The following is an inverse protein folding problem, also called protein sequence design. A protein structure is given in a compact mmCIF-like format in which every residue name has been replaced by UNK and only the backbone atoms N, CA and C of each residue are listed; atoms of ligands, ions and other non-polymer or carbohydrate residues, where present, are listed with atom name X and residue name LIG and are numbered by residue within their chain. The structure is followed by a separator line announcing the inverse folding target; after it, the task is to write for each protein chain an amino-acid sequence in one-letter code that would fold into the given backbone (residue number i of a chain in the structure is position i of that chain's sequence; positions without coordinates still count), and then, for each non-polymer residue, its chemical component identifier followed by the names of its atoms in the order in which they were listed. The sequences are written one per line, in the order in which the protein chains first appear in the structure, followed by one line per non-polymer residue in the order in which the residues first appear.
data_IF_088228072223
#
_entry.id   IF_088228072223
#
_cell.length_a   1.000
_cell.length_b   1.000
_cell.length_c   1.000
_cell.angle_alpha   90.00
_cell.angle_beta   90.00
_cell.angle_gamma   90.00
#
_symmetry.space_group_name_H-M   'P 1'
#
loop_
_entity.id
_entity.type
_entity.pdbx_description
1 polymer ?
#
# COMPACT_ATOMS: atom_id res chain seq x y z
N UNK A 1 -9.17 -6.65 -8.17
CA UNK A 1 -8.50 -5.41 -7.55
C UNK A 1 -7.33 -6.33 -6.46
N UNK A 2 -6.52 -5.83 -6.22
CA UNK A 2 -4.95 -6.43 -4.69
C UNK A 2 -5.81 -5.85 -3.63
N UNK A 3 -6.15 -6.80 -2.49
CA UNK A 3 -6.39 -6.73 -1.49
C UNK A 3 -5.27 -5.85 -0.10
N UNK A 4 -4.23 -6.41 -1.08
CA UNK A 4 -2.99 -6.28 -0.19
C UNK A 4 -2.60 -4.40 -0.37
N UNK A 5 -3.10 -4.26 -1.14
CA UNK A 5 -2.58 -2.31 -1.69
C UNK A 5 -3.56 -2.09 -1.62
N UNK A 6 -3.37 -0.71 -0.58
CA UNK A 6 -4.58 -0.03 0.04
C UNK A 6 -4.48 1.61 -0.32
N UNK A 7 -5.23 2.09 -0.34
CA UNK A 7 -5.29 3.83 -0.34
C UNK A 7 -4.21 3.97 0.87
N UNK A 8 -3.42 5.01 0.18
CA UNK A 8 -2.39 5.47 1.76
C UNK A 8 -2.50 7.12 1.65
N UNK A 9 -3.11 7.85 0.63
CA UNK A 9 -3.06 9.21 0.73
C UNK A 9 -4.24 9.72 1.24
N UNK A 10 -3.89 10.91 2.24
CA UNK A 10 -4.93 11.89 2.87
C UNK A 10 -5.48 10.87 4.18
N UNK A 11 -4.45 10.20 5.21
CA UNK A 11 -4.86 9.91 6.18
C UNK A 11 -3.76 10.92 7.45
N UNK A 12 -4.49 10.66 8.25
CA UNK A 12 -4.15 11.40 9.32
C UNK A 12 -3.65 10.06 11.05
N UNK A 13 -2.59 9.52 11.05
CA UNK A 13 -1.35 10.23 10.58
C UNK A 13 -0.88 9.64 9.14
N UNK A 14 -0.25 11.01 8.66
CA UNK A 14 0.38 10.59 7.35
C UNK A 14 0.95 8.94 6.90
N UNK A 15 0.97 8.98 5.77
CA UNK A 15 1.42 7.60 5.26
C UNK A 15 3.24 7.71 5.60
N UNK A 16 3.71 6.30 6.16
CA UNK A 16 5.36 5.96 6.17
C UNK A 16 6.02 5.94 4.74
N UNK A 17 6.78 5.82 5.09
CA UNK A 17 8.00 5.24 3.66
C UNK A 17 7.53 3.91 4.07
N UNK A 18 7.52 3.08 4.99
CA UNK A 18 7.36 1.52 5.62
C UNK A 18 5.98 1.32 4.72
N UNK A 19 4.99 1.88 4.80
CA UNK A 19 3.90 1.15 4.27
C UNK A 19 3.90 1.64 2.76
N UNK A 20 4.65 2.62 2.13
CA UNK A 20 4.63 2.54 0.55
C UNK A 20 5.44 1.58 0.19
N UNK A 21 6.45 1.07 1.05
CA UNK A 21 7.41 0.15 0.50
C UNK A 21 6.72 -1.15 0.59
N UNK A 22 5.76 -1.18 1.35
CA UNK A 22 5.07 -2.51 1.67
C UNK A 22 4.29 -2.86 0.52
N UNK A 23 3.60 -1.95 0.41
CA UNK A 23 2.51 -2.18 -1.33
C UNK A 23 3.21 -1.82 -2.16
N UNK A 24 4.30 -1.20 -2.38
CA UNK A 24 5.25 -1.58 -3.90
C UNK A 24 6.21 -3.09 -3.50
N UNK A 25 6.14 -3.74 -2.56
CA UNK A 25 6.82 -4.97 -2.62
C UNK A 25 5.21 -5.83 -3.30
N UNK A 26 4.11 -5.86 -2.36
CA UNK A 26 3.26 -6.36 -2.52
C UNK A 26 2.62 -6.30 -4.41
N UNK A 27 2.84 -4.95 -4.82
CA UNK A 27 2.71 -5.09 -6.44
C UNK A 27 3.84 -5.67 -7.22
N UNK A 28 4.92 -5.91 -6.68
CA UNK A 28 6.27 -6.50 -7.49
C UNK A 28 5.95 -7.90 -7.65
N UNK A 29 5.48 -8.32 -5.89
CA UNK A 29 5.04 -9.58 -5.96
C UNK A 29 3.90 -10.35 -6.60
N UNK A 30 2.91 -9.39 -7.62
CA UNK A 30 1.76 -9.62 -8.01
C UNK A 30 2.30 -9.96 -9.76
N UNK A 31 2.82 -8.66 -9.85
CA UNK A 31 2.70 -8.52 -11.32
C UNK A 31 4.32 -9.78 -11.30
N UNK A 32 5.23 -9.89 -10.62
CA UNK A 32 6.23 -11.10 -11.13
C UNK A 32 6.11 -12.76 -10.95
N UNK A 33 5.00 -12.61 -9.97
CA UNK A 33 4.50 -14.36 -9.95
C UNK A 33 5.28 -14.52 -8.89
N UNK A 34 6.41 -13.76 -8.13
CA UNK A 34 7.21 -14.29 -7.01
C UNK A 34 6.82 -13.94 -5.69
N UNK A 35 6.85 -15.09 -4.94
CA UNK A 35 6.64 -14.16 -3.18
C UNK A 35 8.12 -14.02 -2.91
N UNK A 36 8.99 -14.94 -3.18
CA UNK A 36 10.27 -14.63 -3.04
C UNK A 36 11.30 -14.66 -3.80
N UNK A 37 12.05 -13.93 -4.45
CA UNK A 37 12.89 -14.20 -5.79
C UNK A 37 14.04 -15.17 -5.42
N UNK A 38 14.00 -15.53 -6.60
CA UNK A 38 15.14 -16.45 -6.63
C UNK A 38 16.47 -15.70 -6.54
N UNK A 39 17.63 -16.68 -6.24
CA UNK A 39 18.77 -15.52 -5.73
C UNK A 39 19.40 -14.77 -7.50
N UNK A 40 19.38 -14.92 -8.57
CA UNK A 40 19.44 -14.63 -9.77
C UNK A 40 18.69 -13.23 -9.75
N UNK A 41 17.34 -13.19 -9.25
CA UNK A 41 16.74 -12.29 -9.41
C UNK A 41 16.84 -11.24 -8.25
N UNK A 42 17.30 -11.36 -7.26
CA UNK A 42 17.14 -10.59 -6.04
C UNK A 42 17.31 -9.36 -6.26
N UNK A 43 18.65 -9.03 -7.01
CA UNK A 43 18.67 -7.51 -7.23
C UNK A 43 17.80 -6.94 -8.06
N UNK A 44 17.55 -7.17 -9.21
CA UNK A 44 16.13 -6.75 -9.68
C UNK A 44 14.95 -6.59 -9.45
N UNK A 45 14.81 -7.51 -8.34
CA UNK A 45 13.26 -7.58 -7.47
C UNK A 45 13.27 -6.13 -6.46
N UNK A 46 14.82 -6.59 -5.99
CA UNK A 46 15.04 -5.26 -4.82
C UNK A 46 15.13 -4.01 -5.46
N UNK A 47 15.43 -3.85 -6.45
CA UNK A 47 15.56 -2.62 -7.49
C UNK A 47 14.29 -1.94 -7.62
N UNK A 48 13.73 -3.16 -7.92
CA UNK A 48 11.78 -2.44 -8.29
C UNK A 48 11.52 -2.48 -7.43
N UNK A 49 11.34 -2.80 -6.35
CA UNK A 49 10.59 -2.50 -4.90
C UNK A 49 11.45 -0.92 -4.64
N UNK A 50 12.62 -0.98 -4.75
CA UNK A 50 12.79 0.75 -3.92
C UNK A 50 12.50 1.72 -5.06
N UNK A 51 12.87 1.23 -6.49
CA UNK A 51 12.08 2.40 -7.40
C UNK A 51 10.62 2.47 -7.27
N UNK A 52 9.93 1.60 -6.96
CA UNK A 52 8.77 1.92 -7.47
C UNK A 52 7.55 2.62 -5.71
N UNK A 53 8.76 2.45 -5.02
CA UNK A 53 8.34 2.84 -3.58
C UNK A 53 9.08 4.55 -3.75
N UNK A 54 9.96 4.55 -4.40
CA UNK A 54 10.58 6.17 -4.20
C UNK A 54 9.31 7.09 -4.90
N UNK A 55 9.04 6.37 -6.15
CA UNK A 55 8.36 7.28 -6.97
C UNK A 55 6.94 7.32 -5.98
N UNK A 56 6.26 6.02 -5.72
CA UNK A 56 4.79 6.15 -4.99
C UNK A 56 4.84 7.46 -3.92
N UNK A 57 6.08 7.75 -3.39
CA UNK A 57 6.03 8.45 -2.05
C UNK A 57 6.09 10.14 -2.29
N UNK A 58 7.11 10.22 -3.39
CA UNK A 58 7.43 11.14 -3.89
C UNK A 58 5.97 11.84 -4.45
N UNK A 59 5.46 10.82 -5.13
CA UNK A 59 4.13 11.08 -6.27
C UNK A 59 2.46 11.18 -4.49
N UNK A 60 2.70 10.44 -3.90
CA UNK A 60 2.06 11.15 -2.58
C UNK A 60 1.83 12.31 -1.74
N UNK A 61 2.98 12.51 -1.40
CA UNK A 61 3.70 13.41 -0.70
C UNK A 61 3.30 14.81 -1.59
N UNK A 62 3.32 14.88 -2.92
CA UNK A 62 3.34 15.67 -3.63
C UNK A 62 1.44 15.91 -4.32
N UNK A 63 0.50 15.34 -4.21
CA UNK A 63 -0.74 15.29 -3.86
C UNK A 63 -1.26 16.23 -2.97
N UNK A 64 -2.42 17.24 -3.64
CA UNK A 64 -3.40 18.14 -2.55
C UNK A 64 -4.91 17.59 -2.86
N UNK A 65 -5.10 18.10 -1.92
CA UNK A 65 -6.38 17.86 -1.54
C UNK A 65 -7.04 19.13 -0.42
N UNK A 66 -8.66 19.18 -0.61
CA UNK A 66 -9.28 20.07 0.17
C UNK A 66 -9.82 19.09 1.09
N UNK A 67 -9.49 18.01 0.88
CA UNK A 67 -10.90 17.46 1.89
C UNK A 67 -9.80 16.81 3.06
N UNK A 68 -10.95 16.93 4.22
CA UNK A 68 -10.20 16.22 5.39
C UNK A 68 -9.24 15.18 5.66
N UNK A 69 -8.31 14.88 5.98
CA UNK A 69 -7.74 13.53 6.30
C UNK A 69 -8.87 12.97 7.01
N UNK A 70 -8.35 11.21 6.37
CA UNK A 70 -9.37 10.22 7.36
C UNK A 70 -8.59 9.80 8.23
N UNK A 71 -9.31 9.26 9.49
CA UNK A 71 -8.46 8.69 10.26
C UNK A 71 -8.93 7.05 10.78
N UNK A 72 -7.36 7.20 10.69
CA UNK A 72 -7.06 5.41 10.40
C UNK A 72 -8.08 4.85 10.82
N UNK A 73 -8.04 5.04 12.46
CA UNK A 73 -8.73 3.76 13.15
C UNK A 73 -10.22 3.71 12.75
N UNK A 74 -10.81 5.03 12.21
CA UNK A 74 -11.97 5.37 11.90
C UNK A 74 -12.65 4.41 10.62
N UNK A 75 -11.32 4.85 9.91
CA UNK A 75 -11.49 4.00 8.29
C UNK A 75 -11.28 2.14 8.53
N UNK A 76 -10.47 1.40 9.18
CA UNK A 76 -10.51 0.65 9.89
C UNK A 76 -11.48 -0.10 10.77
N UNK A 77 -12.39 0.84 11.26
CA UNK A 77 -13.44 0.21 11.32
C UNK A 77 -14.68 0.01 11.08
N UNK A 78 -14.40 1.18 9.80
CA UNK A 78 -15.61 0.96 8.70
C UNK A 78 -15.09 -0.34 8.36
N UNK A 79 -14.12 -0.54 7.43
CA UNK A 79 -13.99 -2.01 6.87
C UNK A 79 -13.96 -3.01 7.44
N UNK A 80 -13.74 -2.65 8.79
CA UNK A 80 -14.39 -4.34 9.61
C UNK A 80 -15.54 -4.51 9.60
N UNK A 81 -16.55 -3.78 10.01
CA UNK A 81 -18.05 -3.46 10.09
C UNK A 81 -18.21 -4.12 8.72
N UNK A 82 -18.08 -3.78 7.78
CA UNK A 82 -18.05 -4.09 6.03
C UNK A 82 -18.49 -5.43 6.18
N UNK A 83 -16.91 -6.14 6.42
CA UNK A 83 -16.43 -7.43 5.93
C UNK A 83 -17.78 -7.95 7.44
N UNK A 84 -17.85 -7.52 9.07
CA UNK A 84 -18.70 -8.41 9.50
C UNK A 84 -20.22 -8.52 9.22
N UNK A 85 -20.55 -6.86 8.11
CA UNK A 85 -21.84 -7.23 7.46
C UNK A 85 -21.92 -8.73 6.57
N UNK A 86 -20.95 -8.26 5.71
CA UNK A 86 -20.70 -9.50 5.01
C UNK A 86 -20.44 -11.32 4.68
N UNK A 87 -19.46 -11.11 6.37
CA UNK A 87 -19.48 -12.36 6.52
C UNK A 87 -20.05 -13.20 8.08
N UNK A 88 -20.46 -12.24 8.84
CA UNK A 88 -21.47 -12.14 9.93
C UNK A 88 -22.07 -12.86 10.14
N UNK A 89 -23.34 -13.21 9.61
CA UNK A 89 -23.97 -13.73 9.86
C UNK A 89 -24.28 -15.53 10.06
#
# INVERSE_FOLDING_TARGET
MCRSIRTLFNFEPSVTEEEVRAASLQFVRKISGFNKPSKANEPAFGQAVDEIADVSLRFLRGLETSSPPKNREAEAAKAKARASERFGR
#
